data_IF_429296226774
#
_entry.id   IF_429296226774
#
_cell.length_a   1.000
_cell.length_b   1.000
_cell.length_c   1.000
_cell.angle_alpha   90.00
_cell.angle_beta   90.00
_cell.angle_gamma   90.00
#
_symmetry.space_group_name_H-M   'P 1'
#
loop_
_entity.id
_entity.type
_entity.pdbx_description
1 polymer ?
#
# COMPACT_ATOMS: atom_id res chain seq x y z
N UNK A 1 4.30 6.55 -8.72
CA UNK A 1 4.43 6.73 -7.31
C UNK A 1 4.87 5.33 -7.24
N UNK A 2 5.66 5.12 -5.94
CA UNK A 2 5.91 3.60 -5.58
C UNK A 2 5.66 3.36 -4.82
N UNK A 3 5.52 2.08 -4.16
CA UNK A 3 4.67 1.49 -2.53
C UNK A 3 5.78 0.30 -2.47
N UNK A 4 6.34 0.27 -1.68
CA UNK A 4 7.49 -0.75 -0.60
C UNK A 4 6.63 -1.43 0.37
N UNK A 5 6.46 -2.63 -0.24
CA UNK A 5 6.09 -3.68 0.83
C UNK A 5 6.53 -3.46 2.19
N UNK A 6 5.90 -3.76 3.15
CA UNK A 6 6.21 -3.98 4.84
C UNK A 6 7.88 -4.40 4.86
N UNK A 7 7.49 -5.64 4.10
CA UNK A 7 9.25 -6.61 4.66
C UNK A 7 10.39 -6.25 3.67
N UNK A 8 10.09 -5.14 3.08
CA UNK A 8 10.94 -4.12 2.14
C UNK A 8 11.26 -4.54 1.08
N UNK A 9 10.70 -6.36 0.39
CA UNK A 9 10.92 -7.04 -0.51
C UNK A 9 10.57 -6.59 -1.73
N UNK A 10 9.52 -6.21 -1.60
CA UNK A 10 8.95 -5.98 -2.79
C UNK A 10 8.54 -4.44 -2.76
N UNK A 11 8.48 -4.13 -4.46
CA UNK A 11 8.42 -2.77 -4.87
C UNK A 11 7.47 -2.51 -5.65
N UNK A 12 6.41 -1.47 -5.95
CA UNK A 12 5.29 -1.53 -6.71
C UNK A 12 5.30 -0.27 -7.15
N UNK A 13 5.21 0.24 -8.70
CA UNK A 13 4.33 1.04 -9.21
C UNK A 13 3.20 0.81 -9.24
N UNK A 14 2.45 2.08 -8.83
CA UNK A 14 1.01 2.85 -8.23
C UNK A 14 0.53 2.75 -10.00
N UNK A 15 1.25 3.14 -10.76
CA UNK A 15 0.89 3.24 -12.56
C UNK A 15 0.70 2.39 -13.17
N UNK A 16 1.15 1.30 -12.61
CA UNK A 16 0.82 0.00 -13.55
C UNK A 16 0.29 -1.42 -12.46
N UNK A 17 -0.63 -0.53 -11.79
CA UNK A 17 -1.79 -1.12 -10.85
C UNK A 17 -3.09 -1.00 -11.38
N UNK A 18 -3.68 -2.02 -11.19
CA UNK A 18 -4.91 -1.88 -11.47
C UNK A 18 -6.02 -1.14 -10.27
N UNK A 19 -5.39 -1.77 -9.19
CA UNK A 19 -5.68 -0.92 -8.10
C UNK A 19 -5.58 -1.56 -6.50
N UNK A 20 -5.42 -0.76 -5.59
CA UNK A 20 -5.01 -0.99 -3.86
C UNK A 20 -6.42 -1.67 -3.52
N UNK A 21 -6.38 -2.93 -2.29
CA UNK A 21 -7.49 -3.58 -2.21
C UNK A 21 -7.09 -3.76 -0.04
N UNK A 22 -7.97 -3.23 0.11
CA UNK A 22 -7.89 -3.95 1.35
C UNK A 22 -8.85 -5.20 2.04
N UNK A 23 -8.70 -6.36 2.03
CA UNK A 23 -8.67 -7.15 2.53
C UNK A 23 -8.52 -7.95 3.30
N UNK A 24 -9.91 -8.97 4.66
CA UNK A 24 -9.67 -9.27 6.02
C UNK A 24 -9.32 -10.41 5.71
N UNK A 25 -8.54 -11.45 6.69
CA UNK A 25 -8.46 -12.49 6.75
C UNK A 25 -9.16 -13.05 8.07
N UNK A 26 -9.63 -14.05 8.09
CA UNK A 26 -9.53 -14.93 10.04
C UNK A 26 -8.37 -15.81 9.40
N UNK A 27 -7.37 -15.70 10.88
CA UNK A 27 -6.39 -16.99 10.63
C UNK A 27 -6.95 -17.62 11.87
N UNK A 28 -7.55 -18.82 12.06
CA UNK A 28 -7.30 -20.04 12.74
C UNK A 28 -6.33 -20.96 13.13
N UNK A 29 -5.07 -20.23 14.09
CA UNK A 29 -4.07 -21.00 14.61
C UNK A 29 -4.23 -21.19 15.69
N UNK A 30 -3.90 -22.60 16.28
CA UNK A 30 -3.91 -23.07 17.55
C UNK A 30 -5.05 -23.18 18.37
N UNK A 31 -6.24 -22.84 18.00
CA UNK A 31 -7.63 -22.68 18.11
C UNK A 31 -7.74 -21.23 18.69
N UNK A 32 -6.66 -20.43 18.16
CA UNK A 32 -7.22 -19.10 18.54
C UNK A 32 -7.65 -18.45 16.71
N UNK A 33 -8.46 -17.46 17.00
CA UNK A 33 -8.70 -16.60 16.38
C UNK A 33 -7.93 -15.49 16.03
N UNK A 34 -7.31 -14.94 14.73
CA UNK A 34 -6.61 -13.70 15.17
C UNK A 34 -7.35 -13.51 13.44
N UNK A 35 -7.74 -12.12 13.50
CA UNK A 35 -7.61 -11.31 12.08
C UNK A 35 -6.65 -10.68 11.88
N UNK A 36 -6.83 -10.77 10.68
CA UNK A 36 -5.59 -9.91 10.13
C UNK A 36 -5.82 -8.76 8.30
N UNK A 37 -5.57 -7.98 9.34
CA UNK A 37 -6.34 -6.73 8.15
C UNK A 37 -5.04 -6.33 6.94
N UNK A 38 -5.17 -6.72 5.57
CA UNK A 38 -4.04 -6.58 4.62
C UNK A 38 -4.73 -6.00 3.84
N UNK A 39 -3.58 -5.00 3.30
CA UNK A 39 -3.45 -3.95 2.15
C UNK A 39 -2.49 -4.44 1.09
N UNK A 40 -3.42 -4.98 0.01
CA UNK A 40 -2.71 -5.83 -0.97
C UNK A 40 -2.90 -5.09 -2.09
N UNK A 41 -2.06 -4.92 -3.47
CA UNK A 41 -1.79 -4.51 -4.67
C UNK A 41 -2.32 -5.65 -5.80
N UNK A 42 -3.35 -4.69 -6.40
CA UNK A 42 -3.96 -6.13 -7.72
C UNK A 42 -3.60 -5.69 -9.04
N UNK A 43 -2.67 -6.61 -9.36
CA UNK A 43 -1.78 -6.57 -10.77
C UNK A 43 -2.93 -7.58 -11.83
N UNK A 44 -4.06 -7.05 -12.06
CA UNK A 44 -4.66 -7.87 -13.36
C UNK A 44 -5.20 -8.86 -12.52
N UNK A 45 -5.22 -8.99 -11.39
CA UNK A 45 -6.16 -10.17 -10.92
C UNK A 45 -5.45 -11.13 -10.11
N UNK A 46 -3.69 -10.49 -10.05
CA UNK A 46 -2.80 -11.06 -9.05
C UNK A 46 -2.97 -10.24 -8.02
N UNK A 47 -3.47 -10.61 -6.48
CA UNK A 47 -3.42 -9.93 -5.48
C UNK A 47 -2.17 -10.20 -4.62
N UNK A 48 -1.10 -9.42 -4.52
CA UNK A 48 0.29 -9.37 -3.74
C UNK A 48 -0.16 -8.77 -2.30
N UNK A 49 0.27 -9.32 -1.45
CA UNK A 49 0.29 -8.55 0.32
C UNK A 49 1.44 -7.44 0.57
N UNK A 50 1.05 -6.70 0.01
CA UNK A 50 1.97 -5.34 0.90
C UNK A 50 2.15 -4.94 2.48
N UNK A 51 1.38 -5.01 2.94
CA UNK A 51 0.65 -4.61 4.34
C UNK A 51 -0.10 -5.65 5.51
N UNK A 52 0.13 -5.36 6.39
CA UNK A 52 -0.98 -6.56 7.56
C UNK A 52 -0.81 -5.85 8.98
N UNK A 53 -1.92 -5.59 9.04
CA UNK A 53 -2.23 -4.80 10.56
C UNK A 53 -3.00 -5.60 11.50
N UNK A 54 -3.35 -4.76 12.46
CA UNK A 54 -3.80 -6.14 13.71
C UNK A 54 -5.19 -5.44 13.89
N UNK A 55 -5.63 -4.13 13.45
CA UNK A 55 -7.13 -3.82 13.35
C UNK A 55 -7.36 -2.88 12.08
N UNK A 56 -8.66 -2.85 11.69
CA UNK A 56 -9.31 -2.21 10.41
C UNK A 56 -8.86 -0.77 10.11
N UNK A 57 -9.05 0.18 11.39
CA UNK A 57 -8.36 1.40 11.55
C UNK A 57 -7.41 1.59 10.85
N UNK A 58 -6.24 0.82 11.82
CA UNK A 58 -4.90 0.95 11.33
C UNK A 58 -5.02 0.65 9.69
N UNK A 59 -5.52 -0.19 9.33
CA UNK A 59 -5.48 -0.43 7.81
C UNK A 59 -5.77 0.53 7.06
N UNK A 60 -7.14 1.11 7.21
CA UNK A 60 -7.45 2.40 6.90
C UNK A 60 -6.42 3.71 6.76
N UNK A 61 -6.16 4.03 7.80
CA UNK A 61 -5.84 5.14 7.81
C UNK A 61 -4.04 4.72 7.07
N UNK A 62 -3.38 3.94 6.62
CA UNK A 62 -2.37 3.38 6.11
C UNK A 62 -2.83 3.46 4.25
N UNK A 63 -4.03 3.58 3.98
CA UNK A 63 -4.64 3.52 3.07
C UNK A 63 -4.94 4.98 2.54
N UNK A 64 -5.47 6.02 3.68
CA UNK A 64 -5.92 7.11 3.12
C UNK A 64 -3.95 7.97 3.51
N UNK A 65 -2.88 7.60 3.98
CA UNK A 65 -1.58 7.84 3.86
C UNK A 65 -0.82 7.67 2.45
N UNK A 66 -1.59 6.52 1.64
CA UNK A 66 -1.13 6.11 0.49
C UNK A 66 -1.90 6.88 -0.59
N UNK A 67 -3.20 7.57 -0.32
CA UNK A 67 -3.82 7.82 -1.11
C UNK A 67 -3.13 9.80 -0.90
N UNK A 68 -3.13 10.10 -0.05
CA UNK A 68 -2.46 11.87 0.36
C UNK A 68 -0.97 11.60 -0.28
N UNK A 69 0.01 10.78 -0.33
CA UNK A 69 1.08 10.61 -0.84
C UNK A 69 0.99 10.84 -2.31
N UNK A 70 0.03 10.08 -3.10
CA UNK A 70 -0.22 9.76 -3.78
C UNK A 70 -0.26 11.25 -4.88
N UNK A 71 -1.62 12.03 -4.03
CA UNK A 71 -2.22 12.97 -4.43
C UNK A 71 -0.90 14.36 -4.38
N UNK A 72 0.11 14.13 -3.62
CA UNK A 72 0.85 14.70 -3.81
C UNK A 72 1.75 14.60 -4.80
N UNK A 73 1.83 13.18 -4.99
CA UNK A 73 2.96 13.15 -6.34
C UNK A 73 2.71 13.70 -7.55
N UNK A 74 1.16 13.30 -7.83
CA UNK A 74 0.95 14.04 -8.61
C UNK A 74 0.39 15.79 -8.69
N UNK A 75 0.58 16.00 -7.96
CA UNK A 75 0.62 17.69 -7.80
C UNK A 75 1.85 18.20 -8.41
N UNK A 76 2.63 17.20 -7.77
CA UNK A 76 4.34 17.92 -7.99
C UNK A 76 4.81 17.68 -9.67
N UNK A 77 4.19 16.44 -10.17
CA UNK A 77 4.29 16.14 -11.90
C UNK A 77 3.71 17.45 -12.83
N UNK A 78 2.60 17.85 -12.35
CA UNK A 78 2.03 18.93 -13.12
C UNK A 78 2.62 20.71 -12.73
N UNK A 79 3.06 20.48 -11.84
CA UNK A 79 3.83 21.72 -11.38
C UNK A 79 5.57 22.17 -11.29
N UNK A 80 6.00 21.12 -11.62
CA UNK A 80 7.47 20.68 -11.61
C UNK A 80 7.87 20.76 -13.26
N UNK A 81 7.76 21.47 -14.10
CA UNK A 81 8.42 21.95 -15.44
C UNK A 81 9.84 21.61 -15.27
N UNK A 82 10.53 20.78 -15.94
CA UNK A 82 11.50 20.80 -16.04
C UNK A 82 12.49 20.03 -14.99
N UNK A 83 11.92 19.64 -13.66
CA UNK A 83 12.83 19.08 -13.24
C UNK A 83 12.91 17.39 -13.48
N UNK A 84 13.57 16.58 -13.11
CA UNK A 84 13.81 14.52 -12.94
C UNK A 84 12.78 14.64 -11.89
N UNK A 85 11.84 14.51 -11.73
CA UNK A 85 10.71 14.19 -10.40
C UNK A 85 11.58 13.03 -9.23
N UNK A 86 11.59 13.43 -8.81
CA UNK A 86 12.35 12.64 -7.10
C UNK A 86 11.01 11.15 -7.47
N UNK A 87 11.92 9.96 -7.20
CA UNK A 87 11.31 8.86 -6.98
C UNK A 87 10.30 8.82 -5.94
N UNK A 88 9.05 9.48 -5.88
CA UNK A 88 8.99 8.86 -4.65
C UNK A 88 7.90 7.71 -4.26
N UNK A 89 8.32 7.32 -2.80
CA UNK A 89 8.57 5.81 -2.46
C UNK A 89 7.75 5.91 -1.05
N UNK A 90 6.53 5.69 -1.10
CA UNK A 90 5.97 5.06 0.07
C UNK A 90 6.01 3.73 0.53
N UNK A 91 6.57 4.52 2.14
CA UNK A 91 7.09 2.83 2.85
C UNK A 91 5.96 2.43 3.76
N UNK A 92 5.40 0.95 3.42
CA UNK A 92 4.80 0.60 4.43
C UNK A 92 5.01 0.77 6.05
N UNK A 93 4.10 1.42 6.75
CA UNK A 93 4.58 1.31 7.98
C UNK A 93 4.30 -0.08 8.85
N UNK A 94 5.74 -0.09 9.73
CA UNK A 94 5.39 -0.97 10.51
C UNK A 94 4.58 -1.83 11.16
N UNK A 95 4.02 -2.56 11.95
CA UNK A 95 2.64 -3.12 12.58
C UNK A 95 2.06 -2.37 13.97
#
# INVERSE_FOLDING_TARGET
MLVRSQNRENLWNLENLSGITYNESCLTRYGKEKNEHQISVDFGGLLECCGVYATKERAIEVLDMIENYYQYAQEWTVTGTGKKQPGFVFQMPEK
#
